data_IF_766582528536
#
_entry.id   IF_766582528536
#
_cell.length_a   1.000
_cell.length_b   1.000
_cell.length_c   1.000
_cell.angle_alpha   90.00
_cell.angle_beta   90.00
_cell.angle_gamma   90.00
#
_symmetry.space_group_name_H-M   'P 1'
#
loop_
_entity.id
_entity.type
_entity.pdbx_description
1 polymer ?
#
# COMPACT_ATOMS: atom_id res chain seq x y z
N UNK A 1 53.05 -32.15 28.62
CA UNK A 1 52.58 -31.42 28.73
C UNK A 1 52.44 -30.90 26.99
N UNK A 2 50.79 -30.62 26.46
CA UNK A 2 50.27 -30.65 25.48
C UNK A 2 49.41 -29.46 25.28
N UNK A 3 49.89 -28.30 25.58
CA UNK A 3 48.87 -26.76 25.19
C UNK A 3 48.22 -26.82 24.66
N UNK A 4 46.78 -26.79 24.77
CA UNK A 4 45.59 -26.54 23.90
C UNK A 4 45.54 -24.69 23.42
N UNK A 5 45.17 -24.71 22.12
CA UNK A 5 45.57 -23.08 21.70
C UNK A 5 45.19 -23.08 20.07
N UNK A 6 43.62 -23.64 19.60
CA UNK A 6 43.08 -22.88 18.40
C UNK A 6 41.73 -23.35 18.12
N UNK A 7 41.24 -22.68 19.18
CA UNK A 7 39.45 -22.10 19.13
C UNK A 7 39.49 -20.75 19.06
N UNK A 8 40.73 -19.56 18.77
CA UNK A 8 40.25 -18.55 19.46
C UNK A 8 40.29 -17.91 17.97
N UNK A 9 41.01 -18.09 17.07
CA UNK A 9 41.19 -17.41 15.44
C UNK A 9 39.65 -17.54 14.29
N UNK A 10 38.90 -17.64 14.77
CA UNK A 10 37.37 -18.52 14.13
C UNK A 10 36.59 -17.36 14.61
N UNK A 11 36.62 -17.35 16.05
CA UNK A 11 35.28 -16.40 16.79
C UNK A 11 35.56 -15.05 16.56
N UNK A 12 36.94 -14.37 16.52
CA UNK A 12 37.18 -12.70 16.22
C UNK A 12 36.82 -12.58 15.01
N UNK A 13 36.95 -13.43 13.67
CA UNK A 13 36.03 -12.95 12.46
C UNK A 13 34.79 -13.04 12.52
N UNK A 14 34.13 -13.35 13.01
CA UNK A 14 32.33 -13.59 13.39
C UNK A 14 31.90 -12.46 14.28
N UNK A 15 33.03 -11.86 15.20
CA UNK A 15 32.68 -10.45 15.78
C UNK A 15 31.97 -9.42 14.85
N UNK A 16 33.07 -9.38 13.75
CA UNK A 16 32.55 -7.46 12.58
C UNK A 16 30.68 -8.28 12.39
N UNK A 17 30.73 -9.88 11.60
CA UNK A 17 29.49 -9.56 11.51
C UNK A 17 28.32 -9.50 12.67
N UNK A 18 28.62 -10.13 13.71
CA UNK A 18 27.83 -10.11 14.79
C UNK A 18 27.57 -8.27 14.97
N UNK A 19 28.44 -7.71 14.84
CA UNK A 19 28.32 -6.18 15.17
C UNK A 19 27.40 -5.80 13.87
N UNK A 20 27.66 -6.00 12.88
CA UNK A 20 26.65 -5.68 12.27
C UNK A 20 24.90 -6.25 11.98
N UNK A 21 25.08 -7.36 12.64
CA UNK A 21 23.55 -7.91 12.94
C UNK A 21 23.17 -6.74 13.94
N UNK A 22 24.00 -6.70 14.83
CA UNK A 22 23.48 -5.46 15.80
C UNK A 22 23.05 -4.62 15.76
N UNK A 23 23.85 -3.76 14.70
CA UNK A 23 23.89 -2.17 14.12
C UNK A 23 22.83 -2.92 13.28
N UNK A 24 21.96 -3.81 12.64
CA UNK A 24 20.85 -4.06 11.74
C UNK A 24 19.34 -3.90 12.29
N UNK A 25 19.74 -4.68 13.71
CA UNK A 25 18.77 -4.78 14.49
C UNK A 25 18.26 -3.85 15.71
N UNK A 26 19.13 -2.48 15.58
CA UNK A 26 19.59 -1.12 16.44
C UNK A 26 18.78 -0.37 15.53
N UNK A 27 19.45 -0.16 14.38
CA UNK A 27 18.77 0.34 12.84
C UNK A 27 17.52 -0.05 12.38
N UNK A 28 16.57 -1.02 13.00
CA UNK A 28 15.19 -1.15 12.92
C UNK A 28 14.41 -0.08 13.15
N UNK A 29 13.92 0.25 12.22
CA UNK A 29 13.28 1.67 13.08
C UNK A 29 12.34 1.12 13.24
N UNK A 30 11.93 0.38 15.11
CA UNK A 30 10.46 0.35 14.97
C UNK A 30 9.74 0.81 14.51
N UNK A 31 8.85 -0.13 13.79
CA UNK A 31 8.00 0.16 12.73
C UNK A 31 6.88 0.92 13.78
N UNK A 32 7.29 2.20 13.36
CA UNK A 32 6.14 3.34 13.39
C UNK A 32 5.12 3.21 12.80
N UNK A 33 3.90 2.64 13.59
CA UNK A 33 2.93 2.84 13.17
C UNK A 33 2.14 3.31 12.96
N UNK A 34 1.62 3.68 11.36
CA UNK A 34 1.43 4.94 10.42
C UNK A 34 0.05 5.92 11.30
N UNK A 35 0.65 7.04 10.93
CA UNK A 35 -0.33 8.08 11.80
C UNK A 35 -2.15 7.74 11.59
N UNK A 36 -2.17 7.27 10.20
CA UNK A 36 -4.16 6.80 9.86
C UNK A 36 -3.60 5.27 8.61
N UNK A 37 -4.60 4.95 8.56
CA UNK A 37 -5.29 4.07 7.47
C UNK A 37 -5.97 4.38 6.59
N UNK A 38 -5.63 4.13 5.42
CA UNK A 38 -6.99 3.72 4.39
C UNK A 38 -8.13 2.74 4.68
N UNK A 39 -7.79 1.75 5.19
CA UNK A 39 -8.67 1.01 5.93
C UNK A 39 -8.55 0.72 7.32
N UNK A 40 -9.74 -0.12 7.79
CA UNK A 40 -10.14 -0.01 9.07
C UNK A 40 -8.75 -0.85 9.90
N UNK A 41 -8.35 -1.21 11.15
CA UNK A 41 -7.33 -1.84 11.53
C UNK A 41 -7.89 -2.05 13.09
N UNK A 42 -7.18 -3.13 13.70
CA UNK A 42 -7.14 -2.93 15.05
C UNK A 42 -6.74 -1.87 15.81
N UNK A 43 -5.73 -1.08 15.28
CA UNK A 43 -4.85 0.31 15.82
C UNK A 43 -5.64 1.38 14.91
N UNK A 44 -6.22 1.64 14.28
CA UNK A 44 -6.98 2.25 13.26
C UNK A 44 -8.66 2.14 13.16
N UNK A 45 -9.30 2.38 14.38
CA UNK A 45 -10.42 2.02 14.70
C UNK A 45 -11.58 3.23 13.86
N UNK A 46 -10.72 4.58 14.55
CA UNK A 46 -11.69 5.58 14.61
C UNK A 46 -11.93 6.24 13.07
N UNK A 47 -13.00 6.36 12.61
CA UNK A 47 -13.05 6.62 11.16
C UNK A 47 -13.32 7.63 11.01
N UNK A 48 -12.40 8.79 9.98
CA UNK A 48 -12.18 9.98 9.81
C UNK A 48 -12.85 10.67 7.93
N UNK A 49 -13.18 11.40 7.75
CA UNK A 49 -13.60 11.90 6.41
C UNK A 49 -12.60 12.87 6.29
N UNK A 50 -11.86 12.95 5.03
CA UNK A 50 -11.12 13.93 4.59
C UNK A 50 -12.15 15.66 3.88
N UNK A 51 -11.40 16.77 3.37
CA UNK A 51 -12.10 17.73 3.14
C UNK A 51 -12.69 16.75 0.92
N UNK A 52 -12.00 16.24 0.46
CA UNK A 52 -12.29 15.93 -0.78
C UNK A 52 -13.06 14.36 -0.64
N UNK A 53 -13.58 13.95 0.65
CA UNK A 53 -14.57 12.69 1.10
C UNK A 53 -13.78 11.58 1.03
N UNK A 54 -12.82 11.52 1.19
CA UNK A 54 -11.57 10.30 1.19
C UNK A 54 -12.23 10.05 3.05
N UNK A 55 -12.52 8.78 3.31
CA UNK A 55 -12.63 7.42 4.60
C UNK A 55 -10.93 7.13 4.95
N UNK A 56 -10.81 7.66 6.39
CA UNK A 56 -9.22 7.03 6.47
C UNK A 56 -9.94 7.12 8.32
N UNK A 57 -9.02 6.23 8.51
CA UNK A 57 -8.89 5.68 10.33
C UNK A 57 -7.91 6.25 10.84
N UNK A 58 -8.05 6.46 11.99
CA UNK A 58 -6.95 7.01 12.94
C UNK A 58 -7.12 5.95 14.35
N UNK A 59 -5.96 6.36 15.21
CA UNK A 59 -5.61 6.06 16.59
C UNK A 59 -6.40 6.96 17.69
N UNK A 60 -6.65 6.08 18.66
CA UNK A 60 -7.41 6.99 19.76
C UNK A 60 -6.47 8.21 20.10
N UNK A 61 -5.66 8.15 19.74
CA UNK A 61 -4.46 9.21 20.43
C UNK A 61 -4.13 10.26 19.46
N UNK A 62 -5.02 10.18 18.44
CA UNK A 62 -4.93 11.18 16.90
C UNK A 62 -5.23 12.78 17.69
N UNK A 63 -6.37 12.69 18.16
CA UNK A 63 -6.92 13.90 18.12
C UNK A 63 -6.06 14.48 19.09
N UNK A 64 -5.68 14.12 20.55
CA UNK A 64 -4.35 14.44 21.02
C UNK A 64 -3.09 14.58 20.96
N UNK A 65 -2.57 14.25 19.72
CA UNK A 65 -1.37 14.08 19.26
C UNK A 65 -1.22 15.37 18.00
N UNK A 66 -2.00 15.34 17.23
CA UNK A 66 -2.31 16.16 16.22
C UNK A 66 -3.80 17.50 16.33
N UNK A 67 -4.77 17.14 17.33
CA UNK A 67 -5.80 17.87 17.11
C UNK A 67 -5.47 19.06 17.61
N UNK A 68 -4.54 19.99 17.92
CA UNK A 68 -4.09 21.07 18.66
C UNK A 68 -4.10 22.20 17.94
N UNK A 69 -3.88 21.59 16.54
CA UNK A 69 -4.07 22.84 15.44
C UNK A 69 -4.38 22.33 13.99
N UNK A 70 -5.26 22.90 13.63
CA UNK A 70 -6.15 22.82 12.40
C UNK A 70 -5.06 22.57 11.11
N UNK A 71 -4.00 22.77 11.33
CA UNK A 71 -3.03 23.01 10.16
C UNK A 71 -2.30 21.57 9.95
N UNK A 72 -1.69 20.67 11.50
CA UNK A 72 -1.26 19.84 11.43
C UNK A 72 -2.42 18.70 10.43
N UNK A 73 -3.83 18.82 10.88
CA UNK A 73 -4.65 17.85 10.78
C UNK A 73 -5.03 18.15 9.44
N UNK A 74 -4.53 19.16 8.65
CA UNK A 74 -5.08 19.66 7.39
C UNK A 74 -3.53 18.89 6.20
N UNK A 75 -2.41 18.87 6.84
CA UNK A 75 -1.46 18.39 6.02
C UNK A 75 -1.47 16.36 6.38
N UNK A 76 -1.52 15.60 7.42
CA UNK A 76 -2.71 14.87 7.14
C UNK A 76 -3.48 14.39 6.27
N UNK A 77 -4.33 14.62 5.60
CA UNK A 77 -5.56 14.87 5.22
C UNK A 77 -5.27 15.65 3.65
N UNK A 78 -4.01 16.15 3.91
CA UNK A 78 -3.33 16.36 2.11
C UNK A 78 -3.11 14.71 2.04
N UNK A 79 -1.79 14.24 2.98
CA UNK A 79 -1.01 13.02 2.32
C UNK A 79 -2.25 11.94 2.60
N UNK A 80 -3.60 11.78 3.47
CA UNK A 80 -4.22 10.99 3.48
C UNK A 80 -5.03 10.86 2.06
N UNK A 81 -5.13 11.93 0.84
CA UNK A 81 -5.66 12.12 -0.12
C UNK A 81 -5.00 12.06 -1.23
N UNK A 82 -4.05 12.17 -0.92
CA UNK A 82 -2.32 11.72 -2.02
C UNK A 82 -2.37 10.50 -2.30
N UNK A 83 -2.14 9.18 -0.86
CA UNK A 83 -2.05 7.92 -0.67
C UNK A 83 -3.27 7.60 -1.40
N UNK A 84 -4.39 7.85 -1.54
CA UNK A 84 -5.80 7.58 -1.62
C UNK A 84 -5.73 7.42 -3.41
N UNK A 85 -5.61 9.11 -3.84
CA UNK A 85 -5.23 8.96 -5.44
C UNK A 85 -4.29 8.18 -6.15
N UNK A 86 -3.16 7.82 -5.27
CA UNK A 86 -1.75 6.80 -5.76
C UNK A 86 -2.33 5.53 -5.89
N UNK A 87 -3.40 5.20 -5.02
CA UNK A 87 -3.75 4.03 -4.49
C UNK A 87 -4.83 3.38 -5.90
N UNK A 88 -5.71 3.84 -6.00
CA UNK A 88 -6.96 4.10 -6.54
C UNK A 88 -6.98 4.56 -8.13
N UNK A 89 -5.64 5.25 -8.44
CA UNK A 89 -4.77 5.69 -9.53
C UNK A 89 -4.39 3.94 -9.97
N UNK A 90 -3.68 3.64 -9.28
CA UNK A 90 -2.88 2.21 -9.79
C UNK A 90 -3.52 0.98 -9.75
N UNK A 91 -5.09 0.57 -9.10
CA UNK A 91 -6.37 -0.29 -8.32
C UNK A 91 -6.88 0.08 -10.26
N UNK A 92 -6.96 1.31 -10.60
CA UNK A 92 -7.83 1.31 -11.56
C UNK A 92 -6.82 0.96 -12.99
N UNK A 93 -5.78 1.44 -13.39
CA UNK A 93 -4.68 0.75 -14.21
C UNK A 93 -4.53 -0.90 -14.23
N UNK A 94 -4.57 -1.79 -13.03
CA UNK A 94 -4.92 -2.82 -13.24
C UNK A 94 -5.98 -3.76 -13.24
N UNK A 95 -7.22 -2.68 -13.13
CA UNK A 95 -8.32 -3.50 -13.81
C UNK A 95 -8.20 -3.17 -15.41
N UNK A 96 -7.88 -1.90 -15.90
CA UNK A 96 -7.73 -1.80 -17.08
C UNK A 96 -7.07 -2.78 -18.04
N UNK A 97 -5.88 -3.14 -17.46
CA UNK A 97 -5.31 -4.26 -17.44
C UNK A 97 -6.07 -5.90 -17.53
N UNK A 98 -6.38 -6.11 -16.17
CA UNK A 98 -7.53 -7.21 -16.73
C UNK A 98 -8.39 -7.18 -17.83
N UNK A 99 -8.84 -5.81 -18.28
CA UNK A 99 -9.70 -5.96 -19.09
C UNK A 99 -9.15 -5.93 -20.48
N UNK A 100 -7.83 -5.20 -20.73
CA UNK A 100 -7.45 -5.77 -22.29
C UNK A 100 -6.71 -7.26 -22.22
N UNK A 101 -6.41 -7.85 -21.36
CA UNK A 101 -6.19 -9.55 -21.06
C UNK A 101 -7.43 -10.24 -21.17
N UNK A 102 -8.55 -9.66 -21.08
CA UNK A 102 -10.03 -10.28 -21.83
C UNK A 102 -9.73 -9.98 -23.34
N UNK A 103 -9.89 -9.37 -23.64
CA UNK A 103 -10.07 -8.83 -25.04
C UNK A 103 -8.80 -9.85 -25.89
N UNK A 104 -7.57 -9.76 -25.26
CA UNK A 104 -6.38 -10.76 -26.02
C UNK A 104 -7.11 -11.94 -26.21
N UNK A 105 -7.62 -12.33 -24.65
CA UNK A 105 -7.98 -13.70 -24.78
C UNK A 105 -9.19 -13.88 -26.00
N UNK A 106 -10.06 -13.34 -25.84
CA UNK A 106 -11.68 -13.22 -26.78
C UNK A 106 -11.10 -13.21 -28.20
N UNK A 107 -10.22 -12.44 -28.84
CA UNK A 107 -9.69 -12.39 -30.03
C UNK A 107 -9.12 -13.75 -30.38
N UNK A 108 -8.84 -14.65 -29.65
CA UNK A 108 -7.65 -16.13 -29.87
C UNK A 108 -8.41 -17.12 -30.29
N UNK A 109 -10.15 -16.84 -29.83
CA UNK A 109 -11.31 -17.91 -29.99
C UNK A 109 -11.19 -18.06 -31.26
N UNK A 110 -11.49 -19.16 -32.02
CA UNK A 110 -11.94 -19.67 -33.47
C UNK A 110 -13.02 -19.41 -33.75
N UNK A 111 -14.09 -20.28 -33.09
CA UNK A 111 -15.60 -20.14 -32.75
C UNK A 111 -15.95 -18.43 -32.56
N UNK A 112 -16.49 -17.90 -34.20
CA UNK A 112 -17.07 -16.24 -34.45
C UNK A 112 -18.20 -16.10 -33.54
N UNK A 113 -19.23 -16.92 -33.08
CA UNK A 113 -20.09 -16.62 -31.97
C UNK A 113 -19.63 -16.65 -30.35
N UNK A 114 -18.91 -17.69 -30.08
CA UNK A 114 -17.90 -17.39 -29.11
C UNK A 114 -17.31 -16.36 -28.84
N UNK A 115 -16.55 -15.71 -29.80
CA UNK A 115 -15.52 -14.58 -29.77
C UNK A 115 -16.56 -13.41 -29.66
N UNK A 116 -17.09 -13.58 -30.11
CA UNK A 116 -18.40 -12.64 -30.39
C UNK A 116 -19.16 -11.95 -28.93
N UNK A 117 -19.42 -13.26 -28.32
CA UNK A 117 -19.65 -13.12 -26.62
C UNK A 117 -18.63 -12.42 -25.77
N UNK A 118 -17.45 -13.33 -25.98
CA UNK A 118 -16.40 -12.89 -25.05
C UNK A 118 -15.82 -11.23 -25.28
N UNK A 119 -15.77 -11.07 -26.72
CA UNK A 119 -15.61 -9.17 -26.83
C UNK A 119 -16.01 -8.54 -25.90
N UNK A 120 -17.86 -8.81 -26.11
CA UNK A 120 -18.52 -8.37 -25.36
C UNK A 120 -18.84 -8.10 -23.62
N UNK A 121 -18.33 -9.30 -23.39
CA UNK A 121 -18.16 -9.48 -21.95
C UNK A 121 -16.60 -8.46 -21.83
N UNK A 122 -15.73 -8.46 -22.35
CA UNK A 122 -14.56 -7.82 -22.09
C UNK A 122 -15.00 -6.41 -22.15
N UNK A 123 -15.98 -5.89 -22.99
CA UNK A 123 -16.11 -4.37 -23.16
C UNK A 123 -17.15 -3.64 -22.28
N UNK A 124 -17.78 -5.07 -21.34
CA UNK A 124 -18.67 -4.40 -20.51
C UNK A 124 -17.80 -4.96 -19.24
N UNK A 125 -16.70 -5.17 -19.08
CA UNK A 125 -15.43 -5.48 -18.12
C UNK A 125 -15.65 -3.89 -16.87
N UNK A 126 -16.19 -4.59 -15.73
CA UNK A 126 -16.01 -3.18 -14.58
C UNK A 126 -15.33 -2.60 -14.54
N UNK A 127 -15.23 -1.34 -14.39
CA UNK A 127 -13.69 -0.52 -14.20
C UNK A 127 -14.32 0.16 -12.77
N UNK A 128 -14.37 -0.34 -11.55
CA UNK A 128 -15.31 0.69 -10.34
C UNK A 128 -13.78 1.54 -10.16
N UNK A 129 -12.55 1.66 -10.02
CA UNK A 129 -11.53 2.13 -9.62
C UNK A 129 -11.49 3.04 -10.32
N UNK A 130 -11.47 2.72 -11.22
CA UNK A 130 -11.27 4.22 -12.33
C UNK A 130 -12.50 4.77 -12.31
N UNK A 131 -13.67 4.88 -12.16
CA UNK A 131 -14.83 5.58 -11.95
C UNK A 131 -14.96 6.78 -10.91
N UNK A 132 -13.93 5.73 -10.08
CA UNK A 132 -13.77 6.80 -8.28
C UNK A 132 -12.67 7.20 -8.43
N UNK A 133 -11.66 6.99 -9.01
CA UNK A 133 -10.41 8.05 -9.89
C UNK A 133 -10.93 9.15 -10.46
N UNK A 134 -11.74 8.81 -11.65
CA UNK A 134 -12.20 10.08 -12.39
C UNK A 134 -12.78 10.82 -11.79
N UNK A 135 -13.48 10.26 -10.78
CA UNK A 135 -14.43 11.48 -10.07
C UNK A 135 -13.75 12.27 -8.85
N UNK A 136 -12.92 11.65 -8.27
CA UNK A 136 -11.82 12.03 -7.73
C UNK A 136 -11.05 13.16 -8.20
N UNK A 137 -10.39 13.43 -9.17
CA UNK A 137 -9.48 14.23 -9.84
C UNK A 137 -10.72 15.09 -10.94
N UNK A 138 -12.16 14.71 -11.40
CA UNK A 138 -12.63 15.60 -11.52
C UNK A 138 -13.45 16.56 -10.77
N UNK A 139 -13.28 16.12 -9.77
CA UNK A 139 -14.42 16.84 -8.07
C UNK A 139 -13.43 17.56 -7.42
N UNK A 140 -12.35 17.91 -7.87
CA UNK A 140 -11.21 18.94 -6.99
C UNK A 140 -11.38 20.23 -7.11
#
# INVERSE_FOLDING_TARGET
>A
QRGGGGAGMGLFQLLPLLVLVLLSLFSYPGQQDPVYSLQPTDKHRIGRISPRKVQYFVTETFQRKYGSSHFNVRQIEKAVEADWEHTTRYECAAQKDQQRRQYHRARQIRNREVREDEMRKAAEFPLPACEEYSKFIGGG
#
